data_IF_054635771206
#
_entry.id   IF_054635771206
#
_cell.length_a   1.000
_cell.length_b   1.000
_cell.length_c   1.000
_cell.angle_alpha   90.00
_cell.angle_beta   90.00
_cell.angle_gamma   90.00
#
_symmetry.space_group_name_H-M   'P 1'
#
loop_
_entity.id
_entity.type
_entity.pdbx_description
1 polymer ?
#
# COMPACT_ATOMS: atom_id res chain seq x y z
N UNK A 1 -18.82 5.47 17.27
CA UNK A 1 -18.34 6.40 18.80
C UNK A 1 -17.04 6.45 19.08
N UNK A 2 -16.08 5.59 19.11
CA UNK A 2 -14.90 5.77 18.97
C UNK A 2 -13.89 6.68 18.43
N UNK A 3 -14.05 7.17 17.49
CA UNK A 3 -13.82 7.73 16.54
C UNK A 3 -13.67 9.27 16.59
N UNK A 4 -14.84 9.66 16.65
CA UNK A 4 -15.55 10.68 17.68
C UNK A 4 -14.64 11.72 18.40
N UNK A 5 -14.82 10.45 19.64
CA UNK A 5 -14.20 10.78 21.05
C UNK A 5 -12.85 11.11 21.06
N UNK A 6 -11.67 10.30 19.53
CA UNK A 6 -10.52 10.28 19.46
C UNK A 6 -10.30 11.92 18.88
N UNK A 7 -11.10 12.46 18.11
CA UNK A 7 -10.75 13.35 17.99
C UNK A 7 -11.27 14.84 18.56
N UNK A 8 -11.90 14.67 19.40
CA UNK A 8 -12.40 15.23 20.59
C UNK A 8 -11.50 15.37 22.08
N UNK A 9 -10.14 14.33 21.74
CA UNK A 9 -9.70 13.98 23.18
C UNK A 9 -8.20 14.59 22.56
N UNK A 10 -7.96 15.12 20.80
CA UNK A 10 -6.42 14.92 20.31
C UNK A 10 -6.33 16.88 20.92
N UNK A 11 -5.07 16.94 21.52
CA UNK A 11 -4.82 18.18 21.83
C UNK A 11 -4.44 19.19 20.66
N UNK A 12 -5.39 19.37 19.57
CA UNK A 12 -4.83 20.18 18.42
C UNK A 12 -3.73 21.45 18.27
N UNK A 13 -3.86 22.01 19.57
CA UNK A 13 -2.73 23.38 19.88
C UNK A 13 -1.50 22.57 20.37
N UNK A 14 -1.12 21.75 20.34
CA UNK A 14 0.13 21.07 20.51
C UNK A 14 0.57 20.69 19.35
N UNK A 15 -0.13 21.04 17.76
CA UNK A 15 0.33 20.59 16.55
C UNK A 15 1.56 21.70 16.29
N UNK A 16 2.96 21.02 15.83
CA UNK A 16 3.77 21.99 15.03
C UNK A 16 3.38 22.25 13.84
N UNK A 17 3.92 22.91 13.06
CA UNK A 17 3.91 23.24 11.47
C UNK A 17 3.92 21.89 10.35
N UNK A 18 5.28 21.24 10.96
CA UNK A 18 5.59 20.29 11.04
C UNK A 18 4.71 19.24 10.90
N UNK A 19 3.56 18.36 11.39
CA UNK A 19 2.68 17.72 11.61
C UNK A 19 1.66 18.27 10.77
N UNK A 20 1.20 19.36 10.77
CA UNK A 20 0.53 20.01 9.67
C UNK A 20 0.95 19.61 7.99
N UNK A 21 2.23 19.67 7.64
CA UNK A 21 2.39 19.45 6.68
C UNK A 21 2.63 18.09 6.32
N UNK A 22 3.22 16.97 7.51
CA UNK A 22 2.89 15.34 6.99
C UNK A 22 1.55 14.96 6.33
N UNK A 23 0.70 15.67 7.50
CA UNK A 23 -0.74 15.27 7.43
C UNK A 23 -1.40 15.53 5.52
N UNK A 24 -1.49 16.81 5.63
CA UNK A 24 -1.43 17.79 4.06
C UNK A 24 -0.73 16.37 2.86
N UNK A 25 0.48 16.47 2.78
CA UNK A 25 1.50 15.32 2.17
C UNK A 25 0.85 14.22 2.37
N UNK A 26 0.72 13.45 3.66
CA UNK A 26 -0.78 11.98 3.23
C UNK A 26 -1.60 12.37 2.82
N UNK A 27 -2.28 13.30 2.76
CA UNK A 27 -3.92 13.10 2.48
C UNK A 27 -3.75 13.65 0.84
N UNK A 28 -3.06 14.64 0.87
CA UNK A 28 -3.21 14.65 -0.94
C UNK A 28 -1.99 14.28 -1.96
N UNK A 29 -0.79 14.16 -1.25
CA UNK A 29 0.44 13.41 -2.34
C UNK A 29 0.27 12.03 -1.73
N UNK A 30 0.29 11.51 -0.68
CA UNK A 30 0.58 9.80 -0.73
C UNK A 30 -0.73 8.99 -0.74
N UNK A 31 -2.16 9.60 -0.66
CA UNK A 31 -3.34 9.04 -1.13
C UNK A 31 -4.18 9.61 -2.37
N UNK A 32 -4.47 10.97 -2.20
CA UNK A 32 -5.27 11.32 -3.27
C UNK A 32 -4.53 11.15 -4.71
N UNK A 33 -3.36 12.14 -5.05
CA UNK A 33 -2.38 11.58 -6.29
C UNK A 33 -2.74 10.61 -5.91
N UNK A 34 -1.54 9.51 -5.34
CA UNK A 34 -1.92 7.72 -5.52
C UNK A 34 -2.75 7.53 -6.02
N UNK A 35 -3.77 7.59 -5.60
CA UNK A 35 -5.64 7.08 -6.00
C UNK A 35 -5.71 7.06 -7.47
N UNK A 36 -5.67 8.69 -7.48
CA UNK A 36 -5.29 8.97 -8.91
C UNK A 36 -4.69 8.31 -10.20
N UNK A 37 -3.34 8.35 -9.83
CA UNK A 37 -2.54 7.58 -10.27
C UNK A 37 -2.80 5.56 -10.81
N UNK A 38 -3.43 5.76 -9.53
CA UNK A 38 -3.98 4.08 -9.68
C UNK A 38 -5.20 3.91 -11.07
N UNK A 39 -6.35 5.00 -10.43
CA UNK A 39 -7.07 5.11 -11.26
C UNK A 39 -6.65 5.20 -12.81
N UNK A 40 -5.55 6.29 -13.66
CA UNK A 40 -5.02 6.36 -14.10
C UNK A 40 -4.64 5.09 -14.86
N UNK A 41 -4.06 4.14 -14.11
CA UNK A 41 -2.99 3.10 -14.98
C UNK A 41 -4.26 1.92 -14.50
N UNK A 42 -5.67 2.00 -14.20
CA UNK A 42 -6.09 1.28 -14.82
C UNK A 42 -6.92 1.53 -16.28
N UNK A 43 -7.19 2.80 -16.39
CA UNK A 43 -7.37 3.06 -17.81
C UNK A 43 -6.39 3.16 -19.01
N UNK A 44 -5.40 2.94 -18.23
CA UNK A 44 -4.65 2.42 -19.32
C UNK A 44 -4.06 1.40 -19.73
N UNK A 45 -3.46 0.86 -18.90
CA UNK A 45 -3.12 -0.68 -18.60
C UNK A 45 -4.42 -1.87 -18.43
N UNK A 46 -5.33 -1.42 -17.90
CA UNK A 46 -6.49 -2.25 -17.76
C UNK A 46 -6.29 -2.80 -15.73
N UNK A 47 -7.77 -3.42 -15.34
CA UNK A 47 -7.34 -3.63 -13.71
C UNK A 47 -6.11 -5.16 -13.80
N UNK A 48 -6.36 -5.96 -14.94
CA UNK A 48 -5.36 -7.37 -14.27
C UNK A 48 -4.29 -7.03 -14.66
N UNK A 49 -3.45 -5.67 -14.99
CA UNK A 49 -2.06 -5.38 -15.06
C UNK A 49 -1.75 -4.54 -14.25
N UNK A 50 -3.01 -3.67 -13.96
CA UNK A 50 -2.88 -2.54 -12.81
C UNK A 50 -2.84 -3.22 -11.40
N UNK A 51 -3.51 -4.37 -11.02
CA UNK A 51 -3.41 -5.43 -9.81
C UNK A 51 -1.99 -6.10 -9.81
N UNK A 52 -1.29 -6.33 -11.19
CA UNK A 52 -0.72 -7.16 -10.91
C UNK A 52 0.69 -6.01 -10.15
N UNK A 53 0.18 -5.54 -10.59
CA UNK A 53 1.16 -4.07 -10.01
C UNK A 53 1.42 -3.88 -8.72
N UNK A 54 0.14 -3.51 -8.47
CA UNK A 54 -0.10 -2.92 -6.74
C UNK A 54 0.04 -4.28 -5.97
N UNK A 55 0.26 -5.54 -6.42
CA UNK A 55 1.25 -6.65 -5.24
C UNK A 55 2.41 -6.39 -5.42
N UNK A 56 3.64 -5.94 -6.01
CA UNK A 56 4.82 -5.38 -5.77
C UNK A 56 4.35 -4.59 -4.96
N UNK A 57 3.82 -3.97 -4.54
CA UNK A 57 3.89 -2.52 -3.10
C UNK A 57 4.44 -3.38 -1.96
N UNK A 58 3.91 -4.51 -0.89
CA UNK A 58 4.59 -5.11 -0.14
C UNK A 58 5.95 -5.64 -0.57
N UNK A 59 6.38 -5.68 -1.44
CA UNK A 59 7.77 -5.37 -1.71
C UNK A 59 8.69 -4.40 -1.30
N UNK A 60 8.19 -3.04 -2.23
CA UNK A 60 8.60 -1.92 -1.45
C UNK A 60 9.15 -1.31 -0.14
N UNK A 61 7.87 -1.77 0.43
CA UNK A 61 7.27 -1.65 1.69
C UNK A 61 8.16 -2.33 2.65
N UNK A 62 8.54 -3.51 2.52
CA UNK A 62 9.40 -4.21 2.67
C UNK A 62 10.88 -4.05 3.04
N UNK A 63 11.27 -3.39 1.61
CA UNK A 63 12.38 -2.73 1.49
C UNK A 63 12.78 -1.52 1.75
N UNK A 64 11.61 -0.50 1.94
CA UNK A 64 11.73 0.90 2.69
C UNK A 64 11.87 0.71 4.19
N UNK A 65 11.16 -0.12 4.65
CA UNK A 65 10.99 -0.42 6.24
C UNK A 65 12.06 -1.13 6.67
N UNK A 66 12.76 -2.05 6.15
CA UNK A 66 14.42 -2.00 6.39
C UNK A 66 15.39 -1.20 6.14
N UNK A 67 15.14 -0.44 4.97
CA UNK A 67 16.53 0.38 4.57
C UNK A 67 16.27 1.48 5.52
N UNK A 68 15.06 1.72 6.07
CA UNK A 68 14.51 3.52 6.76
C UNK A 68 14.56 3.14 7.97
N UNK A 69 13.43 1.92 8.48
CA UNK A 69 12.74 2.15 9.43
C UNK A 69 13.74 1.25 10.36
N UNK A 70 14.78 0.84 10.11
CA UNK A 70 15.49 0.27 10.84
C UNK A 70 14.92 -1.31 11.68
N UNK A 71 14.44 -1.74 10.99
CA UNK A 71 13.56 -3.31 11.52
C UNK A 71 14.15 -4.09 11.09
N UNK A 72 14.70 -4.41 12.09
CA UNK A 72 15.09 -6.26 11.28
C UNK A 72 14.47 -7.61 11.26
N UNK A 73 15.41 -7.94 10.26
CA UNK A 73 14.75 -8.78 8.80
C UNK A 73 14.42 -10.49 10.12
N UNK A 74 13.50 -11.22 11.07
CA UNK A 74 13.07 -11.79 12.01
C UNK A 74 12.06 -13.40 10.71
N UNK A 75 12.57 -14.24 11.32
CA UNK A 75 11.96 -15.46 10.81
C UNK A 75 9.97 -15.30 10.21
N UNK A 76 9.67 -14.52 11.76
CA UNK A 76 8.30 -13.88 11.39
C UNK A 76 7.90 -13.21 9.78
N UNK A 77 8.86 -12.42 9.81
CA UNK A 77 9.15 -11.26 8.40
C UNK A 77 8.95 -12.31 7.43
N UNK A 78 10.16 -12.80 7.44
CA UNK A 78 10.11 -14.26 6.29
C UNK A 78 9.08 -15.07 6.30
N UNK A 79 8.33 -15.41 6.96
CA UNK A 79 7.02 -16.25 6.79
C UNK A 79 6.04 -15.60 6.05
N UNK A 80 6.20 -14.35 6.68
CA UNK A 80 5.22 -13.10 6.24
C UNK A 80 5.13 -13.03 5.08
N UNK A 81 6.46 -12.86 4.47
CA UNK A 81 6.82 -12.29 3.12
C UNK A 81 6.37 -13.28 1.80
N UNK A 82 6.76 -14.65 2.71
CA UNK A 82 6.70 -15.94 1.51
C UNK A 82 5.05 -15.82 1.65
N UNK A 83 3.68 -15.86 2.69
CA UNK A 83 2.90 -16.03 2.35
C UNK A 83 2.23 -14.85 1.55
N UNK A 84 2.34 -13.60 1.35
CA UNK A 84 2.56 -12.58 0.56
C UNK A 84 2.78 -12.92 -0.67
N UNK A 85 4.06 -13.04 -1.24
CA UNK A 85 4.49 -13.36 -2.70
C UNK A 85 3.76 -14.66 -3.19
N UNK A 86 3.26 -15.39 -2.15
CA UNK A 86 2.44 -17.13 -3.06
C UNK A 86 1.05 -16.15 -2.90
N UNK A 87 0.65 -15.77 -2.26
CA UNK A 87 -0.93 -15.13 -2.91
C UNK A 87 -0.86 -14.74 -3.81
N UNK A 88 0.00 -13.34 -3.84
CA UNK A 88 0.24 -12.40 -5.01
C UNK A 88 0.33 -13.54 -6.50
N UNK A 89 1.37 -14.73 -6.34
CA UNK A 89 1.37 -16.13 -7.40
C UNK A 89 -0.05 -16.53 -7.77
N UNK A 90 -0.38 -16.75 -6.93
CA UNK A 90 -1.55 -17.66 -7.06
C UNK A 90 -2.76 -16.48 -7.37
N UNK A 91 -3.35 -15.03 -7.18
CA UNK A 91 -3.76 -14.30 -7.76
C UNK A 91 -3.72 -14.19 -9.36
N UNK A 92 -2.23 -14.15 -9.31
CA UNK A 92 -1.85 -14.03 -10.91
C UNK A 92 -1.69 -14.97 -12.04
N UNK A 93 -1.95 -16.57 -10.81
CA UNK A 93 -1.97 -17.88 -12.01
C UNK A 93 -3.06 -17.69 -13.30
N UNK A 94 -3.13 -17.24 -14.24
CA UNK A 94 -3.91 -17.49 -15.13
C UNK A 94 -3.67 -19.25 -15.26
N UNK A 95 -5.10 -19.58 -15.56
CA UNK A 95 -5.12 -20.54 -16.17
C UNK A 95 -4.99 -20.48 -17.89
N UNK A 96 -4.85 -21.41 -18.57
CA UNK A 96 -4.48 -20.76 -19.97
C UNK A 96 -5.86 -21.26 -20.10
N UNK A 97 -6.85 -20.26 -20.75
CA UNK A 97 -7.75 -20.36 -21.48
C UNK A 97 -7.64 -20.91 -22.78
N UNK A 98 -8.44 -22.49 -22.75
CA UNK A 98 -8.18 -23.49 -23.79
C UNK A 98 -9.63 -22.24 -24.96
N UNK A 99 -8.19 -22.19 -26.30
CA UNK A 99 -9.49 -21.38 -27.35
C UNK A 99 -10.51 -22.24 -27.91
N UNK A 100 -11.65 -22.45 -28.03
CA UNK A 100 -12.40 -23.45 -28.86
C UNK A 100 -12.45 -22.57 -30.32
N UNK A 101 -11.60 -23.65 -30.92
CA UNK A 101 -11.80 -23.29 -32.40
C UNK A 101 -13.38 -23.69 -33.26
#
# INVERSE_FOLDING_TARGET
MVFKSALLQTNWAAFELSHFLALGFIALGATFVAYMLTVYSISTIGSSATGAFIYTQPVFAAIIATAFAGEHFNSTKAIAAALIFTGVYLVNFKKPSANPA
#
